data_IF_867518082394
#
_entry.id   IF_867518082394
#
_cell.length_a   1.000
_cell.length_b   1.000
_cell.length_c   1.000
_cell.angle_alpha   90.00
_cell.angle_beta   90.00
_cell.angle_gamma   90.00
#
_symmetry.space_group_name_H-M   'P 1'
#
loop_
_entity.id
_entity.type
_entity.pdbx_description
1 polymer ?
#
# COMPACT_ATOMS: atom_id res chain seq x y z
N UNK A 1 -8.94 -5.26 5.38
CA UNK A 1 -8.53 -6.34 6.19
C UNK A 1 -7.64 -6.89 4.85
N UNK A 2 -6.43 -7.21 5.35
CA UNK A 2 -5.41 -7.39 4.09
C UNK A 2 -5.65 -8.96 3.71
N UNK A 3 -5.86 -8.48 2.65
CA UNK A 3 -6.02 -10.35 1.98
C UNK A 3 -5.38 -10.04 0.53
N UNK A 4 -5.04 -11.64 -0.01
CA UNK A 4 -4.36 -12.07 -1.34
C UNK A 4 -4.77 -11.18 -2.67
N UNK A 5 -6.41 -10.91 -2.64
CA UNK A 5 -6.83 -9.59 -3.12
C UNK A 5 -6.41 -8.31 -3.53
N UNK A 6 -5.71 -8.08 -2.78
CA UNK A 6 -5.47 -6.40 -2.26
C UNK A 6 -3.81 -6.33 -2.95
N UNK A 7 -3.21 -7.29 -3.38
CA UNK A 7 -2.10 -7.26 -4.24
C UNK A 7 -2.47 -7.34 -6.16
N UNK A 8 -3.36 -8.63 -5.55
CA UNK A 8 -4.22 -8.41 -7.89
C UNK A 8 -4.76 -7.31 -7.68
N UNK A 9 -5.56 -6.51 -6.95
CA UNK A 9 -6.13 -5.31 -7.51
C UNK A 9 -5.54 -4.16 -7.73
N UNK A 10 -4.19 -4.06 -6.61
CA UNK A 10 -3.11 -2.71 -6.72
C UNK A 10 -2.22 -3.03 -8.54
N UNK A 11 -1.82 -4.35 -8.46
CA UNK A 11 -1.28 -4.45 -9.61
C UNK A 11 -2.39 -4.18 -11.31
N UNK A 12 -3.36 -4.43 -11.31
CA UNK A 12 -4.14 -4.52 -12.21
C UNK A 12 -4.37 -2.68 -12.49
N UNK A 13 -4.63 -2.29 -11.03
CA UNK A 13 -4.67 -0.52 -11.27
C UNK A 13 -3.59 -0.06 -11.74
N UNK A 14 -2.33 -0.50 -11.62
CA UNK A 14 -0.91 0.06 -11.58
C UNK A 14 -0.63 -0.26 -13.13
N UNK A 15 -1.19 -1.29 -14.17
CA UNK A 15 -1.08 -1.74 -15.39
C UNK A 15 -2.39 -0.80 -15.92
N UNK A 16 -3.20 -0.84 -16.09
CA UNK A 16 -4.44 -0.27 -16.39
C UNK A 16 -3.67 1.17 -16.35
N UNK A 17 -3.25 1.97 -15.50
CA UNK A 17 -2.56 3.41 -15.20
C UNK A 17 -1.51 3.49 -16.37
N UNK A 18 -0.40 2.33 -16.35
CA UNK A 18 0.49 2.47 -17.15
C UNK A 18 0.26 2.26 -19.01
N UNK A 19 -0.97 2.11 -19.14
CA UNK A 19 -1.53 1.67 -20.32
C UNK A 19 -1.97 3.03 -20.86
N UNK A 20 -3.29 3.47 -19.81
CA UNK A 20 -3.48 4.91 -19.46
C UNK A 20 -2.51 5.90 -20.39
N UNK A 21 -1.80 6.13 -19.30
CA UNK A 21 -0.35 7.04 -19.58
C UNK A 21 0.39 6.69 -20.93
N UNK A 22 0.65 5.88 -21.37
CA UNK A 22 1.13 5.19 -22.69
C UNK A 22 0.27 6.00 -24.00
N UNK A 23 -1.31 6.08 -23.81
CA UNK A 23 -2.22 6.17 -24.81
C UNK A 23 -2.59 7.81 -24.92
N UNK A 24 -2.60 8.15 -23.81
CA UNK A 24 -3.28 9.62 -23.13
C UNK A 24 -1.96 10.73 -23.47
N UNK A 25 -0.72 10.40 -22.94
CA UNK A 25 0.32 11.46 -23.09
C UNK A 25 0.17 11.99 -24.41
N UNK A 26 0.41 13.01 -24.37
CA UNK A 26 0.03 14.64 -24.87
C UNK A 26 1.44 14.61 -26.22
N UNK A 27 0.92 14.53 -27.29
CA UNK A 27 1.57 14.45 -28.58
C UNK A 27 2.46 15.65 -28.35
N UNK A 28 3.72 15.64 -28.62
CA UNK A 28 5.17 16.52 -28.66
C UNK A 28 6.66 16.00 -28.60
N UNK A 29 7.29 16.59 -28.57
CA UNK A 29 8.74 16.55 -28.16
C UNK A 29 8.73 16.44 -27.33
N UNK A 30 8.50 16.30 -26.03
CA UNK A 30 8.36 15.36 -24.70
C UNK A 30 7.71 14.15 -24.39
N UNK A 31 7.01 13.82 -25.73
CA UNK A 31 6.14 12.78 -25.10
C UNK A 31 6.86 11.35 -24.74
N UNK A 32 8.04 11.44 -24.71
CA UNK A 32 8.78 10.27 -24.41
C UNK A 32 8.99 10.60 -22.91
N UNK A 33 9.28 11.55 -22.60
CA UNK A 33 9.30 12.02 -20.89
C UNK A 33 8.41 11.79 -19.86
N UNK A 34 7.13 12.45 -20.87
CA UNK A 34 5.90 11.57 -20.38
C UNK A 34 5.51 10.64 -20.09
N UNK A 35 6.05 9.47 -20.79
CA UNK A 35 5.33 8.00 -20.76
C UNK A 35 6.28 7.66 -20.01
N UNK A 36 7.82 7.79 -20.12
CA UNK A 36 9.30 7.13 -19.11
C UNK A 36 8.40 7.51 -18.09
N UNK A 37 8.43 9.07 -17.47
CA UNK A 37 8.65 9.36 -16.08
C UNK A 37 7.21 8.67 -15.54
N UNK A 38 5.82 9.20 -16.22
CA UNK A 38 4.37 8.47 -15.60
C UNK A 38 4.52 7.10 -15.08
N UNK A 39 4.74 6.49 -16.07
CA UNK A 39 5.31 4.52 -15.68
C UNK A 39 6.18 4.21 -14.68
N UNK A 40 7.65 4.52 -14.68
CA UNK A 40 8.56 4.62 -13.90
C UNK A 40 8.05 4.64 -12.33
N UNK A 41 8.06 6.21 -12.37
CA UNK A 41 7.33 6.64 -11.03
C UNK A 41 6.43 5.70 -10.51
N UNK A 42 5.28 5.53 -10.99
CA UNK A 42 4.36 4.59 -10.44
C UNK A 42 4.63 2.70 -10.02
N UNK A 43 5.25 2.15 -10.83
CA UNK A 43 5.90 1.34 -10.54
C UNK A 43 7.14 1.19 -9.45
N UNK A 44 7.75 2.37 -9.22
CA UNK A 44 8.75 2.57 -8.28
C UNK A 44 7.67 2.74 -6.56
N UNK A 45 6.83 3.52 -6.96
CA UNK A 45 5.56 3.87 -5.68
C UNK A 45 5.22 2.23 -5.82
N UNK A 46 4.68 1.67 -6.60
CA UNK A 46 3.72 0.68 -6.13
C UNK A 46 4.91 -0.86 -5.65
N UNK A 47 6.11 -0.87 -6.20
CA UNK A 47 7.22 -1.89 -6.12
C UNK A 47 7.42 -1.90 -4.05
N UNK A 48 7.29 -0.26 -3.32
CA UNK A 48 8.22 -0.24 -2.42
C UNK A 48 6.57 -0.07 -1.11
N UNK A 49 5.43 0.03 -1.91
CA UNK A 49 4.36 -0.27 -1.55
C UNK A 49 3.95 -1.71 -1.25
N UNK A 50 4.19 -2.57 -1.98
CA UNK A 50 3.99 -3.83 -2.39
C UNK A 50 5.01 -4.85 -1.31
N UNK A 51 6.55 -4.71 -1.43
CA UNK A 51 7.41 -5.30 -0.42
C UNK A 51 6.87 -4.67 1.04
N UNK A 52 6.63 -3.70 1.15
CA UNK A 52 6.33 -3.71 2.72
C UNK A 52 5.03 -4.33 3.27
N UNK A 53 3.89 -4.12 1.96
CA UNK A 53 2.50 -4.83 2.33
C UNK A 53 3.29 -7.02 2.75
N UNK A 54 3.97 -7.04 2.00
CA UNK A 54 4.27 -8.41 1.59
C UNK A 54 5.43 -9.22 2.95
N UNK A 55 6.30 -7.86 3.53
CA UNK A 55 7.04 -7.90 4.49
C UNK A 55 6.02 -8.13 5.72
N UNK A 56 4.74 -7.89 5.99
CA UNK A 56 3.34 -7.71 6.62
C UNK A 56 2.47 -9.16 6.20
N UNK A 57 3.05 -9.79 5.43
CA UNK A 57 2.11 -10.89 4.92
C UNK A 57 2.96 -12.06 5.98
N UNK A 58 2.32 -12.47 6.76
CA UNK A 58 2.28 -13.81 7.19
C UNK A 58 3.25 -13.34 8.42
N UNK A 59 2.95 -12.83 9.52
CA UNK A 59 4.88 -12.45 9.83
C UNK A 59 4.98 -14.23 10.81
N UNK A 60 6.48 -13.85 10.82
CA UNK A 60 7.42 -14.91 11.81
C UNK A 60 7.26 -14.14 13.41
N UNK A 61 7.34 -12.89 13.54
CA UNK A 61 7.56 -12.19 14.61
C UNK A 61 6.50 -11.63 15.06
N UNK A 62 6.07 -11.37 16.50
CA UNK A 62 5.20 -10.96 16.76
C UNK A 62 5.51 -9.39 17.76
N UNK A 63 4.81 -8.68 17.93
CA UNK A 63 5.34 -6.94 18.35
C UNK A 63 4.99 -7.64 20.38
N UNK A 64 6.45 -7.41 20.49
CA UNK A 64 6.31 -7.19 22.19
C UNK A 64 6.45 -5.89 22.61
N UNK A 65 6.02 -5.67 23.59
CA UNK A 65 5.81 -3.96 24.09
C UNK A 65 5.86 -4.16 25.54
N UNK A 66 6.77 -3.27 26.78
CA UNK A 66 6.59 -3.85 28.20
C UNK A 66 5.83 -2.51 28.81
N UNK A 67 5.50 -1.43 27.72
CA UNK A 67 5.05 -0.11 28.67
C UNK A 67 3.66 0.13 27.85
N UNK A 68 2.38 -0.86 27.87
CA UNK A 68 1.13 -0.58 27.57
C UNK A 68 0.35 0.42 28.84
N UNK A 69 -0.17 1.56 27.96
CA UNK A 69 -0.79 2.47 29.30
C UNK A 69 -1.64 1.70 30.52
N UNK A 70 -1.83 1.88 31.40
CA UNK A 70 -2.91 1.09 32.74
C UNK A 70 -3.68 0.56 32.44
N UNK A 71 -4.30 1.46 31.67
CA UNK A 71 -5.89 1.09 30.94
C UNK A 71 -6.21 0.02 30.00
N UNK A 72 -5.23 -0.18 29.24
CA UNK A 72 -4.63 -1.39 28.06
C UNK A 72 -4.30 -2.93 28.99
N UNK A 73 -3.39 -2.39 29.97
CA UNK A 73 -2.39 -3.45 30.24
C UNK A 73 -3.24 -4.64 30.50
N UNK A 74 -4.57 -4.79 31.19
CA UNK A 74 -5.53 -6.06 31.42
C UNK A 74 -6.40 -6.55 30.60
N UNK A 75 -6.40 -6.32 29.36
CA UNK A 75 -6.92 -6.69 28.16
C UNK A 75 -8.22 -5.85 28.43
N UNK A 76 -9.53 -6.69 27.09
CA UNK A 76 -10.45 -5.57 26.62
C UNK A 76 -11.15 -5.11 27.84
N UNK A 77 -11.04 -3.60 28.33
CA UNK A 77 -11.88 -2.97 29.12
C UNK A 77 -13.31 -3.21 28.30
N UNK A 78 -14.56 -4.33 29.06
CA UNK A 78 -15.64 -3.96 28.49
C UNK A 78 -15.72 -2.56 29.01
N UNK A 79 -16.15 -2.36 28.04
CA UNK A 79 -17.05 -0.62 27.57
C UNK A 79 -17.90 -0.63 28.20
N UNK A 80 -17.92 -0.47 29.72
CA UNK A 80 -18.90 0.17 30.50
C UNK A 80 -19.54 1.77 30.08
N UNK A 81 -20.48 1.47 29.54
CA UNK A 81 -21.37 3.07 29.43
C UNK A 81 -20.46 4.01 30.13
N UNK A 82 -19.40 5.10 29.89
CA UNK A 82 -19.44 6.25 30.40
C UNK A 82 -19.99 7.52 29.69
N UNK A 83 -21.02 7.66 29.99
CA UNK A 83 -22.36 8.22 29.59
C UNK A 83 -23.37 8.08 28.54
#
# INVERSE_FOLDING_TARGET
MANGWSLIISIILIAVFSVAAWFLSPKGDTQTVWRSTLILSAWSCWLMWAITFLAQWHPLIVPERGDLRPEYNNGPIKSGRMF
#
